data_IF_411120254946
#
_entry.id   IF_411120254946
#
_cell.length_a   1.000
_cell.length_b   1.000
_cell.length_c   1.000
_cell.angle_alpha   90.00
_cell.angle_beta   90.00
_cell.angle_gamma   90.00
#
_symmetry.space_group_name_H-M   'P 1'
#
loop_
_entity.id
_entity.type
_entity.pdbx_description
1 polymer ?
#
# COMPACT_ATOMS: atom_id res chain seq x y z
N UNK A 1 19.06 22.88 10.32
CA UNK A 1 18.87 22.63 11.61
C UNK A 1 17.91 24.03 12.62
N UNK A 2 17.08 23.57 13.48
CA UNK A 2 16.55 24.38 13.46
C UNK A 2 16.90 23.92 15.98
N UNK A 3 17.19 25.36 16.29
CA UNK A 3 17.73 25.36 17.95
C UNK A 3 16.92 25.70 18.55
N UNK A 4 16.46 25.31 19.95
CA UNK A 4 15.70 25.80 21.17
C UNK A 4 14.25 25.74 21.09
N UNK A 5 13.77 24.90 19.88
CA UNK A 5 12.62 25.07 20.33
C UNK A 5 11.74 24.54 20.88
N UNK A 6 10.48 24.75 21.46
CA UNK A 6 10.41 23.96 22.87
C UNK A 6 8.92 23.52 22.35
N UNK A 7 7.92 24.33 21.37
CA UNK A 7 6.85 24.02 20.68
C UNK A 7 6.99 24.56 19.29
N UNK A 8 6.21 24.07 18.61
CA UNK A 8 5.83 24.70 17.28
C UNK A 8 4.80 24.01 16.26
N UNK A 9 4.75 24.81 15.23
CA UNK A 9 3.81 23.82 14.50
C UNK A 9 4.28 23.38 12.54
N UNK A 10 4.85 22.12 12.80
CA UNK A 10 4.78 21.74 11.50
C UNK A 10 3.68 21.66 10.14
N UNK A 11 3.89 22.25 9.24
CA UNK A 11 2.69 22.64 7.76
C UNK A 11 3.29 22.01 6.87
N UNK A 12 2.79 20.95 5.84
CA UNK A 12 3.24 20.28 4.85
C UNK A 12 1.62 20.44 4.04
N UNK A 13 2.32 20.91 2.82
CA UNK A 13 1.35 20.59 1.52
C UNK A 13 1.86 19.46 0.52
N UNK A 14 1.11 18.54 -0.20
CA UNK A 14 1.52 17.94 -1.04
C UNK A 14 0.17 17.88 -2.37
N UNK A 15 0.72 17.66 -3.47
CA UNK A 15 0.01 17.20 -5.15
C UNK A 15 0.75 16.20 -5.64
N UNK A 16 -0.28 15.18 -5.69
CA UNK A 16 0.18 14.08 -6.24
C UNK A 16 -0.31 14.05 -7.93
N UNK A 17 0.49 13.51 -8.46
CA UNK A 17 0.16 12.84 -10.39
C UNK A 17 -1.22 11.93 -10.32
N UNK A 18 -1.14 10.84 -8.97
CA UNK A 18 -2.28 10.11 -8.98
C UNK A 18 -2.93 10.52 -7.54
N UNK A 19 -3.77 10.16 -7.15
CA UNK A 19 -4.79 10.34 -6.34
C UNK A 19 -3.86 9.41 -5.03
N UNK A 20 -4.20 10.22 -3.96
CA UNK A 20 -3.46 10.12 -2.53
C UNK A 20 -3.96 8.81 -2.00
N UNK A 21 -3.14 7.97 -1.57
CA UNK A 21 -3.86 6.92 -0.23
C UNK A 21 -3.55 7.51 1.28
N UNK A 22 -2.03 8.02 1.16
CA UNK A 22 -1.76 8.52 2.68
C UNK A 22 -0.63 9.65 2.32
N UNK A 23 -1.03 10.49 3.57
CA UNK A 23 0.25 11.63 4.17
C UNK A 23 0.56 11.69 5.10
N UNK A 24 1.70 11.24 5.29
CA UNK A 24 1.80 11.28 7.12
C UNK A 24 3.45 12.01 7.46
N UNK A 25 3.36 12.72 8.34
CA UNK A 25 4.00 12.95 9.30
C UNK A 25 5.06 11.94 10.00
N UNK A 26 6.06 12.69 10.09
CA UNK A 26 6.95 11.73 11.21
C UNK A 26 7.92 11.99 11.77
N UNK A 27 8.16 11.75 13.16
CA UNK A 27 9.00 12.06 14.25
C UNK A 27 10.13 11.17 14.33
N UNK A 28 11.15 11.23 13.57
CA UNK A 28 12.27 10.37 13.44
C UNK A 28 11.26 8.66 12.97
N UNK A 29 11.51 8.08 13.50
CA UNK A 29 10.42 6.19 12.70
C UNK A 29 9.12 6.06 13.09
N UNK A 30 8.46 7.17 14.02
CA UNK A 30 7.04 7.39 14.50
C UNK A 30 6.15 8.06 13.78
N UNK A 31 5.07 7.64 13.11
CA UNK A 31 3.88 8.20 12.62
C UNK A 31 3.27 8.77 13.96
N UNK A 32 3.32 10.52 13.42
CA UNK A 32 2.49 11.15 14.64
C UNK A 32 1.70 11.79 14.22
N UNK A 33 1.04 11.90 12.67
CA UNK A 33 -0.34 12.41 12.52
C UNK A 33 -0.12 11.51 10.49
N UNK A 34 -1.34 11.06 10.40
CA UNK A 34 -1.69 10.61 9.27
C UNK A 34 -2.71 11.33 8.78
N UNK A 35 -3.02 11.52 7.21
CA UNK A 35 -4.11 11.75 6.21
C UNK A 35 -4.12 10.84 5.49
N UNK A 36 -5.72 10.43 5.58
CA UNK A 36 -5.95 9.46 4.48
C UNK A 36 -7.06 9.76 4.23
N UNK A 37 -7.70 10.18 2.69
CA UNK A 37 -8.88 10.34 1.86
C UNK A 37 -9.96 9.56 2.49
N UNK A 38 -11.27 10.23 2.71
CA UNK A 38 -12.40 9.96 3.52
C UNK A 38 -12.75 8.18 2.81
N UNK A 39 -12.82 7.97 1.49
CA UNK A 39 -13.17 7.04 0.60
C UNK A 39 -12.40 5.35 1.11
N UNK A 40 -11.50 5.46 2.13
CA UNK A 40 -10.45 4.45 2.88
C UNK A 40 -11.45 4.39 3.98
N UNK A 41 -12.72 5.22 4.45
CA UNK A 41 -13.15 5.06 5.89
C UNK A 41 -14.60 4.50 5.78
N UNK A 42 -14.76 4.46 4.56
CA UNK A 42 -16.10 3.70 3.64
C UNK A 42 -16.05 2.49 2.64
N UNK A 43 -14.85 2.38 2.52
CA UNK A 43 -14.58 1.15 1.50
C UNK A 43 -15.02 -0.09 1.84
N UNK A 44 -16.48 -0.28 2.74
CA UNK A 44 -16.56 -2.21 3.22
C UNK A 44 -17.56 -2.03 2.28
N UNK A 45 -17.80 -1.25 1.55
CA UNK A 45 -18.90 -1.41 0.27
C UNK A 45 -18.07 -1.37 -1.27
N UNK A 46 -17.22 -1.41 -1.05
CA UNK A 46 -16.34 -1.17 -2.35
C UNK A 46 -16.12 -2.67 -3.06
N UNK A 47 -16.31 -2.07 -4.67
CA UNK A 47 -16.23 -3.62 -5.30
C UNK A 47 -14.74 -4.05 -6.24
N UNK A 48 -13.79 -2.90 -5.53
CA UNK A 48 -12.26 -3.29 -5.64
C UNK A 48 -11.93 -3.69 -4.63
N UNK A 49 -10.75 -4.54 -4.78
CA UNK A 49 -9.82 -5.54 -4.24
C UNK A 49 -8.19 -5.45 -4.48
N UNK A 50 -7.30 -5.23 -4.07
CA UNK A 50 -6.14 -4.70 -4.07
C UNK A 50 -5.43 -6.59 -3.27
N UNK A 51 -4.65 -7.16 -4.46
CA UNK A 51 -3.66 -8.31 -4.19
C UNK A 51 -2.33 -7.94 -3.89
N UNK A 52 -1.40 -7.66 -3.13
CA UNK A 52 -0.15 -7.13 -3.24
C UNK A 52 0.63 -8.03 -2.56
N UNK A 53 1.36 -8.21 -3.35
CA UNK A 53 2.91 -9.12 -2.56
C UNK A 53 4.11 -8.55 -2.68
N UNK A 54 5.05 -8.91 -1.53
CA UNK A 54 6.19 -8.07 -1.24
C UNK A 54 7.26 -9.22 -0.92
N UNK A 55 8.87 -8.32 -0.55
CA UNK A 55 9.45 -9.28 0.21
C UNK A 55 11.19 -9.56 -0.67
N UNK A 56 11.31 -10.01 0.20
CA UNK A 56 12.94 -10.52 -0.52
C UNK A 56 13.68 -11.72 -0.11
N UNK A 57 14.43 -13.10 -0.52
CA UNK A 57 14.96 -14.06 0.12
C UNK A 57 15.73 -14.22 1.00
N UNK A 58 16.80 -13.45 0.97
CA UNK A 58 17.83 -12.59 1.77
C UNK A 58 18.31 -11.23 1.10
N UNK A 59 19.21 -10.63 2.01
CA UNK A 59 19.88 -9.59 2.04
C UNK A 59 20.93 -9.82 0.25
N UNK A 60 20.91 -8.75 -0.09
CA UNK A 60 21.83 -8.70 -1.45
C UNK A 60 21.85 -9.32 -2.09
N UNK A 61 23.12 -10.41 -2.87
CA UNK A 61 22.81 -10.75 -4.33
C UNK A 61 21.46 -12.51 -3.93
N UNK A 62 21.13 -11.89 -5.15
CA UNK A 62 19.58 -13.63 -5.33
C UNK A 62 18.94 -13.16 -4.15
N UNK A 63 18.75 -11.80 -4.00
CA UNK A 63 17.44 -11.58 -2.93
C UNK A 63 15.84 -11.78 -3.71
N UNK A 64 16.01 -11.99 -4.73
CA UNK A 64 14.43 -11.99 -5.95
C UNK A 64 13.69 -13.24 -5.40
N UNK A 65 13.05 -12.69 -5.29
CA UNK A 65 12.26 -13.72 -5.06
C UNK A 65 10.99 -13.29 -6.45
N UNK A 66 10.44 -14.51 -6.96
CA UNK A 66 9.32 -14.77 -8.27
C UNK A 66 8.03 -15.23 -7.96
N UNK A 67 7.20 -14.25 -8.45
CA UNK A 67 6.04 -14.60 -7.72
C UNK A 67 4.85 -14.84 -8.82
N UNK A 68 5.19 -14.84 -10.08
CA UNK A 68 4.43 -15.61 -11.42
C UNK A 68 3.90 -16.64 -11.01
N UNK A 69 2.25 -16.15 -11.84
CA UNK A 69 1.04 -16.85 -10.95
C UNK A 69 -0.61 -16.27 -11.41
N UNK A 70 -1.37 -16.75 -10.69
CA UNK A 70 -2.86 -16.37 -11.44
C UNK A 70 -3.64 -15.96 -9.78
N UNK A 71 -4.34 -14.47 -10.44
CA UNK A 71 -5.45 -14.61 -9.13
C UNK A 71 -6.56 -15.01 -10.11
N UNK A 72 -7.60 -15.79 -9.00
CA UNK A 72 -8.71 -16.28 -9.66
C UNK A 72 -10.11 -16.23 -8.67
N UNK A 73 -11.72 -15.76 -9.27
CA UNK A 73 -12.31 -15.30 -8.78
C UNK A 73 -13.85 -16.02 -8.71
N UNK A 74 -13.97 -16.36 -7.71
CA UNK A 74 -15.08 -17.32 -7.93
C UNK A 74 -16.50 -16.87 -7.46
N UNK A 75 -17.61 -16.84 -7.72
CA UNK A 75 -18.77 -15.73 -7.31
C UNK A 75 -19.20 -14.79 -7.83
N UNK A 76 -17.87 -13.78 -8.64
CA UNK A 76 -17.92 -12.91 -8.73
C UNK A 76 -17.08 -12.70 -10.30
N UNK A 77 -17.05 -11.73 -10.96
CA UNK A 77 -16.65 -11.59 -12.57
C UNK A 77 -15.71 -10.29 -12.25
N UNK A 78 -14.24 -10.46 -12.37
CA UNK A 78 -13.41 -9.38 -13.03
C UNK A 78 -13.79 -8.66 -13.80
N UNK A 79 -13.95 -7.45 -13.66
CA UNK A 79 -14.46 -6.29 -14.42
C UNK A 79 -13.10 -5.31 -15.76
N UNK A 80 -12.34 -4.80 -14.68
CA UNK A 80 -10.77 -4.77 -14.90
C UNK A 80 -9.57 -5.24 -13.61
N UNK A 81 -8.40 -5.22 -14.20
CA UNK A 81 -7.73 -5.42 -13.41
C UNK A 81 -6.53 -4.80 -14.05
N UNK A 82 -5.79 -3.84 -13.28
CA UNK A 82 -4.40 -2.92 -13.48
C UNK A 82 -2.90 -3.06 -12.49
N UNK A 83 -2.12 -3.24 -12.48
CA UNK A 83 -1.01 -3.10 -12.03
C UNK A 83 -0.78 -2.33 -10.78
N UNK A 84 -0.36 -2.44 -9.43
CA UNK A 84 0.01 -1.92 -8.70
C UNK A 84 1.10 -1.72 -8.41
N UNK A 85 1.77 -0.55 -7.85
CA UNK A 85 3.59 -0.63 -7.43
C UNK A 85 4.65 -1.89 -8.42
N UNK A 86 4.37 -1.48 -9.63
CA UNK A 86 5.42 -2.67 -10.47
C UNK A 86 6.44 -1.65 -10.73
N UNK A 87 8.01 -1.55 -10.58
CA UNK A 87 9.19 -1.27 -11.25
C UNK A 87 9.75 -1.66 -12.07
N UNK A 88 9.42 -2.96 -12.66
CA UNK A 88 10.24 -3.92 -13.97
C UNK A 88 9.45 -3.51 -14.68
N UNK A 89 9.72 -2.89 -16.14
CA UNK A 89 8.84 -3.25 -17.56
C UNK A 89 8.79 -4.43 -18.02
N UNK A 90 9.48 -5.35 -17.16
CA UNK A 90 9.37 -6.73 -17.51
C UNK A 90 8.11 -7.69 -16.95
N UNK A 91 7.84 -7.25 -15.54
CA UNK A 91 6.96 -8.13 -14.85
C UNK A 91 5.19 -6.83 -15.55
N UNK A 92 3.95 -8.02 -15.02
CA UNK A 92 2.89 -7.24 -15.50
C UNK A 92 1.63 -8.29 -15.45
N UNK A 93 0.71 -7.73 -16.09
CA UNK A 93 -0.40 -8.24 -15.88
C UNK A 93 -0.28 -9.01 -17.26
N UNK A 94 -0.31 -11.03 -17.91
CA UNK A 94 0.19 -11.75 -18.85
C UNK A 94 -1.36 -11.67 -19.28
N UNK A 95 -2.33 -12.02 -19.06
CA UNK A 95 -3.53 -12.24 -19.36
C UNK A 95 -4.70 -11.86 -18.25
N UNK A 96 -6.36 -11.54 -18.67
CA UNK A 96 -7.02 -11.35 -18.16
C UNK A 96 -8.25 -12.47 -18.63
N UNK A 97 -9.01 -12.62 -17.72
CA UNK A 97 -10.33 -12.99 -18.21
C UNK A 97 -11.54 -12.63 -16.79
N UNK A 98 -12.94 -12.77 -17.13
CA UNK A 98 -13.66 -13.00 -16.16
C UNK A 98 -13.67 -12.73 -14.72
N UNK A 99 -12.77 -14.35 -15.22
CA UNK A 99 -12.45 -15.17 -13.51
C UNK A 99 -11.03 -15.41 -13.27
N UNK A 100 -10.20 -14.93 -14.17
CA UNK A 100 -8.99 -15.07 -13.65
C UNK A 100 -7.82 -13.63 -13.84
N UNK A 101 -6.57 -13.31 -13.40
CA UNK A 101 -5.94 -13.01 -13.97
C UNK A 101 -4.32 -13.20 -13.85
N UNK A 102 -3.66 -13.92 -14.97
CA UNK A 102 -2.50 -13.99 -14.71
C UNK A 102 -1.32 -13.04 -14.81
N UNK A 103 -0.08 -13.18 -14.24
CA UNK A 103 0.87 -12.03 -13.99
C UNK A 103 2.31 -12.42 -14.10
N UNK A 104 3.41 -11.56 -14.36
CA UNK A 104 4.34 -12.12 -13.88
C UNK A 104 5.12 -11.20 -13.27
N UNK A 105 5.54 -11.05 -12.26
CA UNK A 105 6.44 -10.28 -11.14
C UNK A 105 7.58 -10.56 -9.89
N UNK A 106 8.45 -9.89 -9.84
CA UNK A 106 9.85 -10.35 -9.44
C UNK A 106 10.36 -9.17 -8.00
N UNK A 107 9.70 -9.95 -6.59
CA UNK A 107 10.53 -8.19 -5.92
C UNK A 107 11.61 -8.41 -5.07
N UNK A 108 12.17 -7.55 -5.05
CA UNK A 108 13.86 -7.43 -4.64
C UNK A 108 13.74 -6.91 -2.65
N UNK A 109 12.29 -6.92 -2.04
CA UNK A 109 12.55 -6.18 -0.99
C UNK A 109 11.32 -4.89 -0.83
N UNK A 110 10.73 -4.36 -2.47
CA UNK A 110 9.64 -4.18 -2.98
C UNK A 110 8.56 -4.57 -2.47
N UNK A 111 7.23 -4.15 -3.13
CA UNK A 111 5.59 -4.47 -3.54
C UNK A 111 5.39 -4.17 -4.56
N UNK A 112 4.82 -4.90 -5.22
CA UNK A 112 3.88 -5.63 -6.09
C UNK A 112 2.72 -5.84 -5.94
N UNK A 113 1.45 -5.57 -6.88
CA UNK A 113 0.41 -6.19 -6.56
C UNK A 113 -0.71 -5.90 -8.10
N UNK A 114 -1.74 -6.10 -7.71
CA UNK A 114 -3.28 -6.11 -9.00
C UNK A 114 -3.78 -5.49 -8.26
N UNK A 115 -4.40 -4.30 -8.48
CA UNK A 115 -5.75 -4.12 -8.38
C UNK A 115 -6.96 -4.64 -9.46
N UNK A 116 -8.04 -5.21 -8.68
CA UNK A 116 -9.41 -5.78 -8.97
C UNK A 116 -10.61 -4.72 -9.18
N UNK A 117 -11.12 -4.87 -10.13
CA UNK A 117 -12.54 -4.36 -10.05
C UNK A 117 -13.58 -5.31 -10.22
N UNK A 118 -14.47 -5.93 -9.47
CA UNK A 118 -15.15 -6.81 -9.19
C UNK A 118 -16.61 -6.17 -9.58
N UNK A 119 -17.61 -7.16 -10.50
CA UNK A 119 -19.09 -6.50 -10.66
C UNK A 119 -19.89 -6.75 -9.29
N UNK A 120 -19.15 -7.49 -8.23
CA UNK A 120 -20.06 -7.85 -7.01
C UNK A 120 -18.93 -8.15 -6.00
N UNK A 121 -18.54 -7.58 -5.19
CA UNK A 121 -17.41 -8.19 -3.67
C UNK A 121 -17.51 -8.59 -2.18
N UNK A 122 -19.51 -8.18 -2.86
CA UNK A 122 -20.40 -8.85 -1.30
C UNK A 122 -19.86 -10.22 -1.05
N UNK A 123 -19.54 -11.16 -1.70
CA UNK A 123 -19.81 -13.05 -1.95
C UNK A 123 -18.28 -13.26 -2.46
N UNK A 124 -18.37 -14.60 -2.24
CA UNK A 124 -17.49 -15.51 -3.39
C UNK A 124 -15.98 -15.51 -2.23
N UNK A 125 -14.78 -16.06 -2.93
CA UNK A 125 -13.73 -16.36 -2.92
C UNK A 125 -12.73 -15.25 -4.21
N UNK A 126 -11.47 -15.05 -3.28
CA UNK A 126 -10.34 -14.68 -4.01
C UNK A 126 -9.50 -15.91 -4.03
N UNK A 127 -8.47 -16.34 -5.14
CA UNK A 127 -7.92 -17.33 -4.80
C UNK A 127 -6.26 -16.55 -5.25
N UNK A 128 -5.04 -16.65 -4.71
CA UNK A 128 -4.36 -16.51 -4.91
C UNK A 128 -3.27 -17.87 -5.17
N UNK A 129 -2.41 -17.93 -6.51
CA UNK A 129 -1.51 -19.32 -6.75
C UNK A 129 -0.11 -18.77 -7.39
N UNK A 130 0.88 -19.09 -6.71
CA UNK A 130 2.21 -18.63 -7.25
C UNK A 130 3.62 -19.92 -6.75
N UNK A 131 4.38 -19.26 -7.10
CA UNK A 131 5.43 -20.44 -6.71
C UNK A 131 6.09 -20.21 -5.15
N UNK A 132 5.44 -19.12 -4.77
CA UNK A 132 5.61 -18.57 -3.14
C UNK A 132 4.94 -19.38 -2.36
N UNK A 133 3.86 -19.46 -2.81
CA UNK A 133 2.30 -20.50 -2.42
C UNK A 133 1.15 -19.82 -2.24
N UNK A 134 -0.04 -20.14 -1.67
CA UNK A 134 -1.00 -20.19 -2.14
C UNK A 134 -2.02 -19.67 -1.28
N UNK A 135 -3.18 -19.05 -1.74
CA UNK A 135 -3.91 -18.13 -0.64
C UNK A 135 -5.34 -18.19 -1.15
N UNK A 136 -6.56 -18.19 -0.05
CA UNK A 136 -7.57 -17.80 -0.44
C UNK A 136 -7.99 -17.26 0.74
N UNK A 137 -9.35 -16.64 0.01
CA UNK A 137 -10.29 -15.45 1.52
C UNK A 137 -11.61 -15.21 0.57
N UNK A 138 -12.26 -15.80 1.38
CA UNK A 138 -14.03 -15.01 1.29
C UNK A 138 -14.17 -13.90 0.89
N UNK A 139 -14.61 -12.97 -0.01
CA UNK A 139 -14.75 -11.60 0.16
C UNK A 139 -15.54 -10.72 0.74
N UNK A 140 -16.67 -11.65 1.61
CA UNK A 140 -17.38 -11.61 2.49
C UNK A 140 -16.68 -11.18 3.92
N UNK A 141 -15.66 -11.74 4.08
CA UNK A 141 -14.96 -11.76 5.10
C UNK A 141 -13.77 -10.29 5.04
N UNK A 142 -13.57 -9.50 4.31
CA UNK A 142 -12.61 -8.22 4.41
C UNK A 142 -13.32 -7.11 4.30
N UNK A 143 -14.23 -7.21 5.52
CA UNK A 143 -14.96 -5.98 6.22
C UNK A 143 -13.93 -5.33 7.14
N UNK A 144 -14.86 -3.96 7.35
CA UNK A 144 -14.50 -3.74 8.75
C UNK A 144 -12.50 -3.16 9.00
N UNK A 145 -12.82 -3.82 10.25
CA UNK A 145 -11.15 -3.84 11.02
C UNK A 145 -10.43 -5.40 10.06
N UNK A 146 -11.19 -6.05 9.55
CA UNK A 146 -10.64 -6.94 8.86
C UNK A 146 -10.51 -6.99 7.44
N UNK A 147 -10.83 -6.09 6.62
CA UNK A 147 -10.77 -5.65 5.33
C UNK A 147 -9.16 -6.00 4.75
N UNK A 148 -8.57 -6.13 5.52
CA UNK A 148 -7.06 -6.69 5.04
C UNK A 148 -6.80 -8.09 5.62
N UNK A 149 -6.40 -9.08 4.74
CA UNK A 149 -6.02 -10.65 5.00
C UNK A 149 -4.35 -10.63 4.60
N UNK A 150 -3.70 -10.87 5.55
CA UNK A 150 -2.37 -10.99 5.40
C UNK A 150 -1.17 -12.53 5.63
N UNK A 151 -0.91 -12.83 4.53
CA UNK A 151 -0.44 -14.33 4.99
C UNK A 151 1.35 -14.02 4.59
N UNK A 152 1.99 -14.69 5.78
CA UNK A 152 3.89 -14.57 6.11
C UNK A 152 3.86 -16.04 5.45
N UNK A 153 4.95 -15.68 4.65
CA UNK A 153 5.72 -16.78 4.05
C UNK A 153 7.08 -16.80 3.83
N UNK A 154 7.69 -16.37 5.20
CA UNK A 154 8.44 -16.15 5.57
C UNK A 154 9.82 -15.16 4.96
N UNK A 155 11.27 -15.95 4.92
CA UNK A 155 12.17 -14.83 4.03
C UNK A 155 12.35 -13.82 4.91
N UNK A 156 12.72 -12.26 4.52
CA UNK A 156 12.34 -11.07 4.76
C UNK A 156 10.95 -10.95 3.81
N UNK A 157 10.78 -10.58 5.08
CA UNK A 157 8.81 -9.73 4.62
C UNK A 157 8.31 -10.10 3.35
N UNK A 158 8.42 -11.93 2.82
CA UNK A 158 7.74 -12.75 1.96
C UNK A 158 6.28 -12.58 2.64
N UNK A 159 5.22 -11.55 1.72
CA UNK A 159 4.04 -11.78 2.34
C UNK A 159 3.01 -11.35 1.00
N UNK A 160 1.84 -12.16 1.54
CA UNK A 160 1.09 -11.52 0.05
C UNK A 160 -0.36 -11.20 1.24
N UNK A 161 -0.75 -10.16 0.71
CA UNK A 161 -1.71 -9.39 1.71
C UNK A 161 -3.39 -8.98 0.40
N UNK A 162 -4.43 -9.46 0.74
CA UNK A 162 -5.71 -9.33 -0.10
C UNK A 162 -6.10 -8.35 0.73
N UNK A 163 -6.53 -7.37 -0.01
CA UNK A 163 -7.62 -6.09 0.76
C UNK A 163 -8.65 -5.43 0.14
N UNK A 164 -9.96 -5.21 0.72
CA UNK A 164 -10.90 -4.27 -0.05
C UNK A 164 -10.23 -2.84 0.12
N UNK A 165 -10.16 -2.41 -0.75
CA UNK A 165 -9.72 -1.31 -1.68
C UNK A 165 -11.15 -0.03 -2.25
N UNK A 166 -10.73 0.96 -1.88
CA UNK A 166 -11.53 2.25 -2.63
C UNK A 166 -11.70 2.46 -3.89
N UNK A 167 -12.73 2.37 -4.62
CA UNK A 167 -12.41 2.95 -6.43
C UNK A 167 -12.73 4.26 -6.85
N UNK A 168 -13.21 5.04 -5.90
CA UNK A 168 -13.81 6.47 -6.18
C UNK A 168 -12.04 7.36 -5.39
N UNK A 169 -11.29 7.31 -5.59
CA UNK A 169 -10.05 7.77 -5.04
C UNK A 169 -10.02 9.14 -6.25
N UNK A 170 -10.14 10.31 -5.17
CA UNK A 170 -10.15 11.63 -6.54
C UNK A 170 -9.59 12.73 -5.71
N UNK A 171 -9.07 12.72 -4.73
CA UNK A 171 -8.17 13.37 -4.47
C UNK A 171 -6.72 13.45 -4.05
N UNK A 172 -5.77 14.46 -4.87
CA UNK A 172 -4.71 14.37 -5.72
C UNK A 172 -3.86 15.45 -4.79
N UNK A 173 -4.48 15.96 -3.87
CA UNK A 173 -3.91 16.88 -2.95
C UNK A 173 -4.18 16.66 -1.66
N UNK A 174 -3.67 16.94 -0.18
CA UNK A 174 -3.36 17.42 1.01
C UNK A 174 -2.74 18.36 1.78
N UNK A 175 -3.33 18.58 2.75
CA UNK A 175 -2.63 19.68 3.39
C UNK A 175 -2.69 18.93 5.32
N UNK A 176 -1.29 19.22 5.97
CA UNK A 176 -1.07 18.47 7.18
C UNK A 176 -0.94 19.54 7.58
N UNK A 177 -1.49 19.71 9.05
CA UNK A 177 -0.64 20.91 10.02
C UNK A 177 -0.87 19.97 11.64
N UNK A 178 0.35 20.14 12.16
CA UNK A 178 0.17 18.92 13.36
C UNK A 178 1.37 19.72 14.65
N UNK A 179 1.22 20.01 15.48
CA UNK A 179 1.56 20.99 16.68
C UNK A 179 2.74 19.66 17.40
N UNK A 180 4.22 20.55 17.63
CA UNK A 180 4.96 19.51 17.88
C UNK A 180 5.65 19.98 19.24
N UNK A 181 6.33 18.94 19.79
CA UNK A 181 7.23 19.17 21.08
C UNK A 181 8.39 18.03 21.27
N UNK A 182 9.16 18.47 20.71
CA UNK A 182 10.18 17.96 20.70
C UNK A 182 11.29 17.44 21.75
N UNK A 183 11.86 16.56 21.85
CA UNK A 183 12.01 16.21 23.11
C UNK A 183 13.80 16.59 23.62
N UNK A 184 13.17 16.87 24.88
CA UNK A 184 14.05 18.34 25.38
C UNK A 184 15.60 17.37 25.39
N UNK A 185 16.79 18.10 24.98
CA UNK A 185 18.21 17.40 25.26
C UNK A 185 18.44 16.41 23.89
N UNK A 186 17.36 16.48 22.94
CA UNK A 186 17.68 15.49 21.61
C UNK A 186 17.23 16.10 20.38
N UNK A 187 18.12 16.05 19.37
CA UNK A 187 17.62 16.14 18.16
C UNK A 187 16.88 15.13 17.34
N UNK A 188 16.22 15.84 16.86
CA UNK A 188 14.75 14.78 16.14
C UNK A 188 14.32 15.35 15.32
N UNK A 189 14.40 14.50 14.19
CA UNK A 189 14.35 14.50 12.35
C UNK A 189 12.91 14.73 12.20
N UNK A 190 11.93 15.21 11.43
CA UNK A 190 10.55 15.60 11.34
C UNK A 190 10.49 15.48 9.60
N UNK A 191 9.92 14.73 9.07
CA UNK A 191 9.91 14.56 7.63
C UNK A 191 8.23 14.37 7.44
N UNK A 192 7.94 14.17 6.23
CA UNK A 192 6.89 14.12 5.78
C UNK A 192 6.42 12.68 5.01
N UNK A 193 6.16 12.20 4.56
CA UNK A 193 6.26 10.93 3.25
C UNK A 193 4.52 10.89 2.71
N UNK A 194 4.32 10.61 1.80
CA UNK A 194 3.17 10.62 0.78
C UNK A 194 3.24 8.96 -0.09
N UNK A 195 2.17 8.61 -0.22
CA UNK A 195 1.97 7.28 -1.23
C UNK A 195 0.30 7.65 -1.72
N UNK A 196 0.87 7.43 -3.24
CA UNK A 196 -0.21 7.41 -4.26
C UNK A 196 -0.83 5.62 -3.93
N UNK A 197 -2.00 6.07 -4.88
CA UNK A 197 -2.83 4.89 -5.07
C UNK A 197 -1.79 4.02 -6.35
N UNK A 198 -1.01 4.34 -7.10
CA UNK A 198 -0.43 3.37 -7.71
C UNK A 198 0.72 2.88 -7.10
N UNK A 199 0.70 3.66 -6.21
CA UNK A 199 2.13 3.11 -5.05
C UNK A 199 3.19 3.61 -5.13
N UNK A 200 3.43 4.95 -6.01
CA UNK A 200 4.48 5.98 -6.04
C UNK A 200 4.24 5.97 -4.85
N UNK A 201 5.92 6.47 -3.85
CA UNK A 201 5.72 7.28 -2.68
C UNK A 201 6.95 8.64 -2.91
N UNK A 202 6.80 9.37 -2.14
CA UNK A 202 7.82 10.55 -1.61
C UNK A 202 8.02 10.62 -0.16
N UNK A 203 9.18 11.30 -0.04
CA UNK A 203 9.79 11.73 1.11
C UNK A 203 10.39 13.31 0.69
N UNK A 204 9.73 13.98 1.64
CA UNK A 204 10.53 15.74 2.75
C UNK A 204 11.92 14.99 2.79
N UNK A 205 12.90 16.19 2.74
CA UNK A 205 13.86 16.44 3.43
C UNK A 205 13.69 16.54 5.15
N UNK A 206 14.35 16.21 5.81
CA UNK A 206 13.88 15.95 7.38
C UNK A 206 14.43 17.60 7.72
N UNK A 207 13.98 17.94 8.18
CA UNK A 207 13.99 19.19 9.45
C UNK A 207 14.38 18.65 11.04
N UNK A 208 15.61 19.20 11.09
CA UNK A 208 16.24 18.71 12.15
C UNK A 208 15.98 20.11 13.47
N UNK A 209 15.28 19.43 14.75
CA UNK A 209 14.72 20.33 15.37
C UNK A 209 15.29 19.73 16.99
N UNK A 210 16.03 20.32 17.68
CA UNK A 210 16.59 20.52 18.72
C UNK A 210 16.04 20.86 20.00
N UNK A 211 15.35 20.37 21.35
CA UNK A 211 15.23 21.64 22.36
C UNK A 211 15.98 21.30 23.20
#
# INVERSE_FOLDING_TARGET
VINNLAKGTVRASVKGMAPLESFTLFRGKEAIKSIQPAAFTHCDNSNGIRVSWRGSRIRGRGRRVTWDGAIRVSGATIKSASIHSFDSAADGIIAQSGQEVSFKSGTTGDTDGIDLMLDDASGGTIQFDSPVGTAEVNLAELQGASRRCCFDFGGLDIQLCIERYPTDLTEYAAELSAEIEPPAGQTTAYFVKVVQNDGHMAWSSPIYISN
#
